data_IF_197766651060
#
_entry.id   IF_197766651060
#
_cell.length_a   1.000
_cell.length_b   1.000
_cell.length_c   1.000
_cell.angle_alpha   90.00
_cell.angle_beta   90.00
_cell.angle_gamma   90.00
#
_symmetry.space_group_name_H-M   'P 1'
#
loop_
_entity.id
_entity.type
_entity.pdbx_description
1 polymer ?
#
# COMPACT_ATOMS: atom_id res chain seq x y z
N UNK A 1 1.28 -26.12 -23.07
CA UNK A 1 2.18 -24.87 -22.16
C UNK A 1 2.21 -24.01 -22.87
N UNK A 2 0.99 -23.48 -23.27
CA UNK A 2 0.28 -22.44 -23.98
C UNK A 2 -0.96 -21.90 -24.53
N UNK A 3 -1.75 -22.03 -23.32
CA UNK A 3 -3.26 -21.88 -23.63
C UNK A 3 -3.59 -20.74 -22.40
N UNK A 4 -2.16 -19.91 -22.09
CA UNK A 4 -2.46 -18.53 -21.14
C UNK A 4 -1.89 -17.58 -22.09
N UNK A 5 -1.43 -17.66 -22.83
CA UNK A 5 -0.72 -16.38 -23.53
C UNK A 5 -1.62 -15.23 -23.84
N UNK A 6 -2.86 -15.40 -24.27
CA UNK A 6 -4.00 -14.34 -24.63
C UNK A 6 -4.64 -13.84 -23.03
N UNK A 7 -4.75 -13.55 -22.11
CA UNK A 7 -5.36 -13.24 -21.02
C UNK A 7 -4.38 -11.68 -21.28
N UNK A 8 -4.90 -10.76 -22.18
CA UNK A 8 -4.20 -9.60 -22.36
C UNK A 8 -3.40 -8.89 -21.71
N UNK A 9 -1.78 -9.30 -21.85
CA UNK A 9 -0.65 -8.80 -21.08
C UNK A 9 -0.64 -7.62 -21.29
N UNK A 10 -0.99 -6.62 -22.00
CA UNK A 10 -1.46 -4.89 -22.03
C UNK A 10 -1.75 -4.60 -20.41
N UNK A 11 -2.91 -5.40 -19.84
CA UNK A 11 -3.95 -5.24 -18.46
C UNK A 11 -2.56 -5.45 -17.31
N UNK A 12 -1.38 -6.81 -17.80
CA UNK A 12 -0.32 -6.95 -16.69
C UNK A 12 0.07 -5.54 -16.74
N UNK A 13 1.06 -5.24 -17.67
CA UNK A 13 1.72 -4.48 -17.64
C UNK A 13 1.29 -3.04 -17.37
N UNK A 14 0.46 -2.71 -18.37
CA UNK A 14 -0.20 -1.32 -17.29
C UNK A 14 -0.53 -1.56 -15.74
N UNK A 15 -1.16 -3.07 -14.91
CA UNK A 15 -1.09 -2.67 -13.44
C UNK A 15 0.40 -2.44 -13.26
N UNK A 16 1.77 -2.83 -13.75
CA UNK A 16 3.02 -3.10 -13.55
C UNK A 16 3.76 -1.88 -13.69
N UNK A 17 3.02 -1.20 -14.38
CA UNK A 17 3.42 0.43 -14.58
C UNK A 17 2.81 1.39 -13.13
N UNK A 18 1.35 1.18 -13.01
CA UNK A 18 0.80 1.38 -12.33
C UNK A 18 1.03 1.58 -10.67
N UNK A 19 1.31 0.22 -10.84
CA UNK A 19 1.84 -0.21 -8.90
C UNK A 19 3.13 0.20 -9.57
N UNK A 20 4.14 0.18 -9.82
CA UNK A 20 6.01 1.03 -9.85
C UNK A 20 5.67 2.59 -9.70
N UNK A 21 4.30 3.32 -10.22
CA UNK A 21 4.43 4.71 -10.37
C UNK A 21 3.81 4.89 -8.92
N UNK A 22 2.86 4.52 -8.18
CA UNK A 22 2.69 4.33 -6.71
C UNK A 22 3.65 3.89 -6.27
N UNK A 23 4.43 3.24 -6.29
CA UNK A 23 5.35 2.38 -4.95
C UNK A 23 6.71 3.16 -5.03
N UNK A 24 6.92 3.64 -6.63
CA UNK A 24 8.40 4.36 -6.32
C UNK A 24 8.45 5.56 -5.74
N UNK A 25 7.17 6.57 -5.50
CA UNK A 25 7.24 7.61 -4.67
C UNK A 25 6.45 7.94 -3.60
N UNK A 26 5.41 7.21 -3.36
CA UNK A 26 4.31 6.77 -2.38
C UNK A 26 4.97 6.88 -1.27
N UNK A 27 5.90 5.86 -0.86
CA UNK A 27 6.47 5.31 1.05
C UNK A 27 7.38 6.90 0.97
N UNK A 28 8.46 7.60 -0.44
CA UNK A 28 8.80 8.71 0.37
C UNK A 28 7.87 9.97 0.36
N UNK A 29 6.88 9.92 -0.03
CA UNK A 29 6.12 11.15 0.19
C UNK A 29 5.46 11.04 1.59
N UNK A 30 5.45 9.63 1.86
CA UNK A 30 4.64 9.50 2.86
C UNK A 30 5.83 9.31 4.25
N UNK A 31 7.14 9.51 4.25
CA UNK A 31 8.08 9.44 5.21
C UNK A 31 8.38 10.52 5.10
N UNK A 32 8.44 11.69 4.34
CA UNK A 32 8.84 13.37 4.52
C UNK A 32 7.36 13.63 5.06
N UNK A 33 6.07 13.12 4.96
CA UNK A 33 5.14 14.23 5.59
C UNK A 33 5.02 13.55 7.39
N UNK A 34 5.28 12.02 7.28
CA UNK A 34 5.58 11.85 8.65
C UNK A 34 6.51 12.25 9.41
N UNK A 35 7.77 12.79 8.99
CA UNK A 35 8.65 13.38 9.37
C UNK A 35 8.63 14.91 9.89
N UNK A 36 7.91 15.30 9.03
CA UNK A 36 7.39 16.69 9.26
C UNK A 36 6.01 16.43 10.17
N UNK A 37 5.44 16.01 10.32
CA UNK A 37 4.50 16.10 11.43
C UNK A 37 5.05 15.65 13.00
N UNK A 38 5.78 14.99 13.02
CA UNK A 38 6.49 14.42 14.39
C UNK A 38 7.19 15.48 15.07
N UNK A 39 8.11 16.36 14.03
CA UNK A 39 9.25 17.27 14.37
C UNK A 39 10.16 16.48 14.91
N UNK A 40 10.15 17.13 16.23
CA UNK A 40 11.63 16.62 16.73
C UNK A 40 11.48 14.53 17.23
N UNK A 41 10.28 14.24 17.24
CA UNK A 41 10.59 12.46 17.05
C UNK A 41 10.20 11.85 15.50
N UNK A 42 11.01 12.47 14.97
CA UNK A 42 11.18 12.09 13.52
C UNK A 42 11.59 10.37 13.33
N UNK A 43 12.30 10.49 13.91
CA UNK A 43 13.37 9.54 14.03
C UNK A 43 12.34 7.84 14.19
N UNK A 44 11.50 8.21 15.86
CA UNK A 44 10.40 7.44 16.56
C UNK A 44 9.79 7.38 15.62
N UNK A 45 8.69 8.19 14.81
CA UNK A 45 7.52 7.97 13.83
C UNK A 45 8.39 7.09 12.35
N UNK A 46 9.67 7.18 11.63
CA UNK A 46 10.41 6.32 11.26
C UNK A 46 10.15 4.91 11.43
N UNK A 47 10.83 5.02 12.88
CA UNK A 47 10.79 3.50 13.11
C UNK A 47 9.77 2.86 13.41
N UNK A 48 7.90 3.39 13.57
CA UNK A 48 7.49 2.96 13.81
C UNK A 48 6.37 2.56 12.25
N UNK A 49 6.97 3.16 11.90
CA UNK A 49 6.62 3.18 9.94
C UNK A 49 7.06 1.78 9.18
N UNK A 50 8.05 1.92 9.64
CA UNK A 50 8.59 0.39 9.11
C UNK A 50 8.59 -1.25 10.00
N UNK A 51 8.30 -0.87 11.19
CA UNK A 51 7.67 -1.50 12.41
C UNK A 51 6.52 -2.04 11.29
N UNK A 52 5.19 -1.37 11.42
CA UNK A 52 4.21 -1.44 11.14
C UNK A 52 3.82 -2.03 9.56
N UNK A 53 4.65 -1.08 8.72
CA UNK A 53 5.29 -1.77 7.29
C UNK A 53 5.54 -3.24 7.12
N UNK A 54 6.13 -3.41 7.54
CA UNK A 54 7.00 -5.38 7.81
C UNK A 54 6.13 -5.91 8.41
N UNK A 55 4.88 -5.29 9.92
CA UNK A 55 3.44 -6.93 9.95
C UNK A 55 2.67 -6.43 9.17
N UNK A 56 2.56 -5.50 8.07
CA UNK A 56 1.41 -5.05 6.91
C UNK A 56 1.83 -6.48 6.10
N UNK A 57 3.06 -6.50 5.94
CA UNK A 57 3.92 -7.48 4.48
C UNK A 57 3.31 -8.90 5.33
N UNK A 58 4.08 -9.07 6.61
CA UNK A 58 3.62 -10.30 7.19
C UNK A 58 2.56 -10.58 7.11
N UNK A 59 1.71 -9.97 7.89
CA UNK A 59 0.42 -10.29 7.86
C UNK A 59 -0.74 -10.54 6.68
N UNK A 60 -0.17 -9.42 5.41
CA UNK A 60 -0.72 -10.06 4.40
C UNK A 60 -0.08 -11.31 3.47
N UNK A 61 0.73 -11.81 4.02
CA UNK A 61 1.76 -12.75 3.47
C UNK A 61 0.65 -14.46 4.25
N UNK A 62 0.47 -13.94 5.36
CA UNK A 62 -0.38 -14.95 5.79
C UNK A 62 -2.17 -15.02 5.40
N UNK A 63 -2.52 -14.31 5.91
CA UNK A 63 -4.06 -13.51 5.11
C UNK A 63 -4.45 -14.37 3.53
N UNK A 64 -3.33 -13.85 2.93
CA UNK A 64 -3.02 -14.08 1.71
C UNK A 64 -2.48 -15.28 0.87
N UNK A 65 -1.68 -16.18 1.74
CA UNK A 65 -1.75 -17.79 1.72
C UNK A 65 -3.10 -18.52 1.91
N UNK A 66 -3.66 -18.12 3.27
CA UNK A 66 -4.64 -18.38 4.33
C UNK A 66 -6.22 -18.73 2.90
N UNK A 67 -6.18 -17.11 1.73
CA UNK A 67 -6.87 -17.02 0.85
C UNK A 67 -6.74 -18.16 -0.31
N UNK A 68 -5.27 -17.96 -0.15
CA UNK A 68 -5.20 -18.86 -2.05
C UNK A 68 -5.49 -20.37 -1.57
N UNK A 69 -5.47 -20.57 -0.29
CA UNK A 69 -5.51 -21.80 -0.26
C UNK A 69 -6.41 -22.25 0.02
N UNK A 70 -7.88 -21.71 0.72
CA UNK A 70 -8.95 -21.93 0.70
C UNK A 70 -10.04 -21.37 -0.24
N UNK A 71 -9.91 -20.47 -1.12
CA UNK A 71 -10.81 -19.94 -1.78
C UNK A 71 -9.73 -19.65 -3.42
N UNK A 72 -8.58 -19.80 -3.84
CA UNK A 72 -7.97 -19.81 -5.13
C UNK A 72 -7.95 -18.56 -5.09
N UNK A 73 -7.08 -18.70 -6.17
CA UNK A 73 -6.66 -17.12 -6.97
C UNK A 73 -7.75 -16.29 -7.58
N UNK A 74 -8.86 -16.77 -7.73
CA UNK A 74 -9.98 -15.97 -8.17
C UNK A 74 -10.62 -14.92 -7.24
N UNK A 75 -10.60 -15.25 -6.01
CA UNK A 75 -10.53 -14.49 -4.76
C UNK A 75 -9.91 -13.26 -4.43
N UNK A 76 -8.27 -13.17 -5.25
CA UNK A 76 -8.11 -12.03 -5.33
C UNK A 76 -8.19 -10.89 -5.27
N UNK A 77 -8.82 -10.54 -6.56
CA UNK A 77 -9.21 -9.20 -7.43
C UNK A 77 -10.55 -8.25 -6.95
N UNK A 78 -11.14 -9.35 -6.21
CA UNK A 78 -12.30 -8.84 -5.18
C UNK A 78 -11.99 -8.31 -3.76
N UNK A 79 -10.96 -9.27 -3.16
CA UNK A 79 -10.49 -8.57 -2.24
C UNK A 79 -9.29 -7.24 -2.09
N UNK A 80 -8.40 -7.22 -2.78
CA UNK A 80 -7.38 -6.55 -3.51
C UNK A 80 -8.41 -5.18 -3.46
N UNK A 81 -9.73 -5.07 -4.13
CA UNK A 81 -10.22 -4.05 -4.39
C UNK A 81 -10.73 -3.47 -3.07
N UNK A 82 -11.46 -4.78 -2.44
CA UNK A 82 -12.25 -4.03 -1.18
C UNK A 82 -11.44 -3.52 -0.27
N UNK A 83 -10.09 -4.13 -0.15
CA UNK A 83 -8.68 -3.64 1.15
C UNK A 83 -8.53 -2.45 0.68
N UNK A 84 -8.22 -2.06 -1.08
CA UNK A 84 -8.22 -0.51 -1.57
C UNK A 84 -8.54 0.31 -1.02
N UNK A 85 -10.33 0.38 -1.14
CA UNK A 85 -11.45 1.32 -0.64
C UNK A 85 -11.66 1.55 0.71
N UNK A 86 -11.32 0.28 1.21
CA UNK A 86 -10.84 0.19 2.64
C UNK A 86 -9.65 1.40 3.38
N UNK A 87 -8.52 1.38 2.37
CA UNK A 87 -7.45 2.13 2.89
C UNK A 87 -7.61 3.32 2.59
N UNK A 88 -8.41 3.81 1.38
CA UNK A 88 -8.68 4.98 0.50
C UNK A 88 -9.25 5.68 1.85
N UNK A 89 -10.74 4.76 2.00
CA UNK A 89 -11.62 5.22 3.29
C UNK A 89 -10.86 5.73 4.51
N UNK A 90 -9.58 5.11 4.88
CA UNK A 90 -9.05 5.49 5.74
C UNK A 90 -8.06 6.90 5.77
N UNK A 91 -7.45 7.14 4.92
CA UNK A 91 -6.80 8.21 4.21
C UNK A 91 -7.87 9.31 4.38
N UNK A 92 -8.60 8.95 3.43
CA UNK A 92 -9.58 10.42 3.04
C UNK A 92 -10.54 10.63 4.93
N UNK A 93 -10.34 10.15 5.55
CA UNK A 93 -11.01 10.48 6.96
C UNK A 93 -9.70 11.13 7.86
N UNK A 94 -8.25 10.53 7.86
CA UNK A 94 -6.85 10.70 8.05
C UNK A 94 -6.82 12.09 7.74
N UNK A 95 -6.44 13.07 6.25
CA UNK A 95 -6.54 13.63 5.79
C UNK A 95 -6.56 15.10 6.58
N UNK A 96 -7.68 14.90 7.26
CA UNK A 96 -7.65 16.27 8.45
C UNK A 96 -6.44 16.38 8.90
N UNK A 97 -5.39 15.43 9.37
CA UNK A 97 -4.48 15.21 10.80
C UNK A 97 -3.20 14.76 10.16
N UNK A 98 -3.46 14.88 9.04
CA UNK A 98 -1.94 14.23 8.61
C UNK A 98 -1.49 15.02 7.50
N UNK A 99 -2.03 15.84 7.01
CA UNK A 99 -1.50 16.73 6.03
C UNK A 99 -1.75 18.39 6.55
N UNK A 100 -0.86 18.69 7.66
CA UNK A 100 -0.49 20.36 8.21
C UNK A 100 0.34 20.40 7.76
N UNK A 101 0.19 21.99 6.74
CA UNK A 101 1.13 22.56 6.66
C UNK A 101 2.47 22.86 7.65
N UNK A 102 3.41 21.77 7.11
CA UNK A 102 4.55 22.21 8.15
C UNK A 102 4.71 23.73 8.14
N UNK A 103 4.87 24.29 8.95
CA UNK A 103 5.84 25.42 9.32
C UNK A 103 7.41 25.57 7.97
N UNK A 104 7.29 25.33 6.75
CA UNK A 104 8.54 25.89 6.32
C UNK A 104 9.73 26.88 7.25
N UNK A 105 10.11 27.25 8.11
CA UNK A 105 11.43 27.47 8.26
C UNK A 105 12.62 27.05 8.26
#
# INVERSE_FOLDING_TARGET
MTILSSYNSLFVWFGLIVWGMSFGGAPTLLQTALADVAEENADVAQSMLVTIFNLAVAGGGIIGGGLLNNYGMTSFPITMIALSLFALSLVWRAKKNGFRPGQRR
#
